data_IF_597235168840
#
_entry.id   IF_597235168840
#
_cell.length_a   1.000
_cell.length_b   1.000
_cell.length_c   1.000
_cell.angle_alpha   90.00
_cell.angle_beta   90.00
_cell.angle_gamma   90.00
#
_symmetry.space_group_name_H-M   'P 1'
#
loop_
_entity.id
_entity.type
_entity.pdbx_description
1 polymer ?
#
# COMPACT_ATOMS: atom_id res chain seq x y z
N UNK A 1 7.67 -45.53 -7.68
CA UNK A 1 6.80 -44.29 -7.52
C UNK A 1 7.34 -43.11 -6.74
N UNK A 2 7.49 -42.35 -8.03
CA UNK A 2 8.97 -40.76 -7.33
C UNK A 2 7.69 -39.96 -6.94
N UNK A 3 8.07 -38.87 -5.74
CA UNK A 3 7.48 -38.07 -5.59
C UNK A 3 7.88 -36.96 -6.26
N UNK A 4 6.36 -35.97 -6.59
CA UNK A 4 7.03 -34.79 -6.89
C UNK A 4 6.05 -33.94 -6.15
N UNK A 5 6.95 -32.98 -5.22
CA UNK A 5 6.67 -32.04 -4.57
C UNK A 5 7.27 -30.85 -5.48
N UNK A 6 6.59 -30.11 -6.02
CA UNK A 6 6.61 -28.92 -6.80
C UNK A 6 7.27 -28.10 -6.04
N UNK A 7 8.37 -27.47 -5.68
CA UNK A 7 9.39 -26.34 -5.43
C UNK A 7 8.54 -25.27 -5.55
N UNK A 8 8.05 -24.91 -4.23
CA UNK A 8 7.95 -23.23 -4.01
C UNK A 8 9.01 -23.01 -3.33
N UNK A 9 9.84 -22.29 -4.57
CA UNK A 9 11.04 -21.77 -4.70
C UNK A 9 11.41 -20.59 -3.39
N UNK A 10 11.88 -21.74 -2.46
CA UNK A 10 12.90 -20.74 -1.76
C UNK A 10 14.01 -19.55 -2.28
N UNK A 11 13.52 -18.98 -2.90
CA UNK A 11 14.60 -17.86 -3.64
C UNK A 11 15.18 -17.15 -2.01
N UNK A 12 16.60 -17.14 -1.81
CA UNK A 12 16.93 -16.91 -0.79
C UNK A 12 16.56 -14.67 -1.01
N UNK A 13 16.52 -14.66 -0.28
CA UNK A 13 16.19 -12.87 0.27
C UNK A 13 17.30 -11.96 -0.46
N UNK A 14 17.12 -11.18 -1.33
CA UNK A 14 17.76 -10.34 -2.10
C UNK A 14 18.45 -9.58 -0.69
N UNK A 15 19.80 -9.38 -1.37
CA UNK A 15 20.57 -8.32 -0.69
C UNK A 15 19.67 -7.01 -0.53
N UNK A 16 19.61 -6.48 -1.51
CA UNK A 16 18.12 -5.34 -1.54
C UNK A 16 16.72 -5.43 -0.69
N UNK A 17 16.69 -6.79 -0.66
CA UNK A 17 15.25 -6.63 0.54
C UNK A 17 16.07 -6.45 2.08
N UNK A 18 17.13 -7.38 2.37
CA UNK A 18 18.25 -7.33 3.55
C UNK A 18 17.60 -5.59 3.54
N UNK A 19 18.44 -4.76 3.23
CA UNK A 19 19.30 -3.55 3.44
C UNK A 19 18.24 -2.97 3.55
N UNK A 20 17.20 -2.74 2.57
CA UNK A 20 15.89 -1.71 3.29
C UNK A 20 15.70 -2.36 4.80
N UNK A 21 15.44 -3.96 4.83
CA UNK A 21 14.55 -4.25 6.41
C UNK A 21 15.44 -3.86 7.48
N UNK A 22 16.67 -4.01 6.93
CA UNK A 22 17.61 -3.32 8.15
C UNK A 22 17.82 -1.86 8.39
N UNK A 23 17.50 -1.16 7.47
CA UNK A 23 17.13 0.43 7.62
C UNK A 23 16.02 0.71 8.41
N UNK A 24 15.00 -0.26 8.34
CA UNK A 24 13.58 0.06 9.01
C UNK A 24 14.16 -0.24 10.36
N UNK A 25 14.37 -1.33 10.29
CA UNK A 25 14.74 -2.11 11.78
C UNK A 25 16.03 -1.41 12.85
N UNK A 26 16.80 -0.40 12.49
CA UNK A 26 17.42 0.56 12.84
C UNK A 26 16.87 1.82 13.32
N UNK A 27 15.62 1.95 12.69
CA UNK A 27 15.08 3.33 13.07
C UNK A 27 13.91 3.36 13.66
N UNK A 28 12.88 2.14 13.40
CA UNK A 28 11.08 2.06 13.60
C UNK A 28 11.28 1.19 14.83
N UNK A 29 9.92 1.68 16.01
CA UNK A 29 9.74 0.30 16.68
C UNK A 29 9.32 -0.89 16.53
N UNK A 30 9.94 -2.11 17.04
CA UNK A 30 9.52 -3.62 16.83
C UNK A 30 8.12 -3.90 17.23
N UNK A 31 7.21 -3.43 16.91
CA UNK A 31 5.98 -3.90 17.16
C UNK A 31 5.11 -4.99 15.95
N UNK A 32 5.78 -4.95 15.20
CA UNK A 32 5.19 -5.76 13.49
C UNK A 32 6.28 -7.24 13.73
N UNK A 33 5.81 -8.68 12.58
CA UNK A 33 7.24 -8.61 12.30
C UNK A 33 6.37 -9.46 10.75
N UNK A 34 6.71 -8.41 9.98
CA UNK A 34 6.24 -8.65 8.73
C UNK A 34 6.99 -9.76 7.93
N UNK A 35 6.64 -9.82 6.46
CA UNK A 35 7.08 -10.56 5.49
C UNK A 35 8.33 -10.37 5.21
N UNK A 36 9.00 -11.20 4.36
CA UNK A 36 10.53 -10.44 4.01
C UNK A 36 10.18 -10.01 2.20
N UNK A 37 9.11 -9.24 2.35
CA UNK A 37 8.66 -8.64 0.96
C UNK A 37 8.98 -7.06 1.47
N UNK A 38 9.46 -6.33 0.49
CA UNK A 38 9.74 -4.90 0.26
C UNK A 38 9.21 -5.05 -1.17
N UNK A 39 7.69 -3.94 -0.85
CA UNK A 39 6.97 -3.77 -2.01
C UNK A 39 8.13 -2.25 -2.61
N UNK A 40 7.60 -1.83 -4.09
CA UNK A 40 8.22 -0.49 -4.40
C UNK A 40 7.22 -0.06 -5.36
N UNK A 41 6.24 -1.02 -6.14
CA UNK A 41 5.27 -0.02 -6.82
C UNK A 41 3.64 -1.24 -6.38
N UNK A 42 2.51 -0.59 -6.79
CA UNK A 42 1.19 -1.45 -6.79
C UNK A 42 0.54 -0.64 -7.82
N UNK A 43 -0.41 -1.50 -8.41
CA UNK A 43 -1.28 -1.09 -9.46
C UNK A 43 -2.46 -1.90 -9.35
N UNK A 44 -3.84 -1.50 -9.19
CA UNK A 44 -4.75 -2.44 -9.31
C UNK A 44 -4.76 -3.54 -7.93
N UNK A 45 -4.74 -4.80 -8.47
CA UNK A 45 -4.83 -5.73 -7.52
C UNK A 45 -3.06 -6.88 -7.34
N UNK A 46 -2.50 -5.97 -8.20
CA UNK A 46 -1.09 -6.42 -8.38
C UNK A 46 -0.15 -5.11 -7.59
N UNK A 47 1.10 -5.79 -6.48
CA UNK A 47 2.19 -5.34 -6.03
C UNK A 47 3.04 -5.84 -6.91
N UNK A 48 4.24 -5.33 -7.08
CA UNK A 48 6.31 -5.09 -7.48
C UNK A 48 6.76 -5.21 -6.14
N UNK A 49 7.52 -5.98 -5.93
CA UNK A 49 8.76 -6.14 -4.94
C UNK A 49 9.65 -5.06 -5.69
N UNK A 50 10.97 -4.66 -4.77
CA UNK A 50 12.48 -4.51 -5.28
C UNK A 50 12.94 -5.21 -5.65
N UNK A 51 12.74 -6.19 -6.08
CA UNK A 51 13.23 -7.16 -7.02
C UNK A 51 12.62 -7.40 -8.46
N UNK A 52 11.45 -6.83 -8.36
CA UNK A 52 10.48 -6.51 -9.47
C UNK A 52 9.79 -7.74 -9.76
N UNK A 53 9.51 -8.70 -8.82
CA UNK A 53 8.57 -9.57 -8.87
C UNK A 53 7.30 -9.44 -8.25
N UNK A 54 6.50 -9.52 -9.14
CA UNK A 54 4.95 -9.46 -9.01
C UNK A 54 4.35 -10.62 -8.39
N UNK A 55 3.28 -9.67 -7.19
CA UNK A 55 2.23 -10.60 -6.57
C UNK A 55 0.71 -10.39 -6.82
N UNK A 56 0.22 -11.17 -6.96
CA UNK A 56 -1.21 -10.66 -6.43
C UNK A 56 -1.21 -10.54 -5.14
N UNK A 57 -2.01 -9.49 -4.85
CA UNK A 57 -2.40 -9.04 -3.53
C UNK A 57 -4.09 -9.48 -3.01
N UNK A 58 -3.78 -10.17 -2.02
CA UNK A 58 -4.55 -11.46 -1.60
C UNK A 58 -5.27 -10.59 -0.04
N UNK A 59 -4.39 -10.05 0.56
CA UNK A 59 -4.61 -8.90 1.57
C UNK A 59 -5.62 -7.43 1.63
N UNK A 60 -4.89 -7.11 0.26
CA UNK A 60 -5.82 -6.00 0.21
C UNK A 60 -5.74 -4.52 1.52
N UNK A 61 -4.82 -4.47 1.78
CA UNK A 61 -4.23 -3.87 3.57
C UNK A 61 -5.81 -3.72 4.06
N UNK A 62 -5.97 -4.85 4.96
CA UNK A 62 -7.06 -5.69 5.37
C UNK A 62 -8.34 -4.79 4.95
N UNK A 63 -8.42 -5.01 3.22
CA UNK A 63 -9.58 -4.20 3.02
C UNK A 63 -9.32 -2.81 3.05
N UNK A 64 -8.37 -1.91 3.11
CA UNK A 64 -8.32 -0.99 2.75
C UNK A 64 -8.20 -0.67 1.51
N UNK A 65 -7.86 -1.22 0.41
CA UNK A 65 -7.74 -1.01 -0.75
C UNK A 65 -8.70 -1.64 -2.04
N UNK A 66 -9.91 -1.82 -1.47
CA UNK A 66 -10.53 -2.48 -1.92
C UNK A 66 -10.87 -1.75 -3.94
N UNK A 67 -10.66 -1.14 -3.99
CA UNK A 67 -11.08 -0.47 -5.13
C UNK A 67 -9.35 -0.79 -5.92
N UNK A 68 -8.69 -1.04 -5.23
CA UNK A 68 -7.14 -1.13 -6.01
C UNK A 68 -5.90 -0.26 -5.64
N UNK A 69 -4.90 -0.56 -5.48
CA UNK A 69 -3.83 0.23 -5.42
C UNK A 69 -3.93 1.09 -6.48
N UNK A 70 -3.47 2.55 -6.18
CA UNK A 70 -3.74 3.45 -7.19
C UNK A 70 -5.07 3.71 -8.08
N UNK A 71 -5.86 3.75 -7.46
CA UNK A 71 -7.26 3.92 -8.64
C UNK A 71 -7.34 5.08 -8.83
N UNK A 72 -7.25 5.55 -10.11
CA UNK A 72 -6.92 7.08 -11.07
C UNK A 72 -8.41 7.88 -10.56
N UNK A 73 -9.42 7.57 -10.27
CA UNK A 73 -10.86 8.43 -9.86
C UNK A 73 -10.62 8.76 -7.99
N UNK A 74 -9.59 7.75 -7.31
CA UNK A 74 -9.31 8.01 -6.61
C UNK A 74 -8.23 9.14 -6.13
N UNK A 75 -7.09 8.90 -6.63
CA UNK A 75 -5.86 9.69 -6.90
C UNK A 75 -6.28 11.18 -7.44
N UNK A 76 -7.29 11.55 -8.72
CA UNK A 76 -7.24 12.71 -9.18
C UNK A 76 -8.55 13.28 -8.14
N UNK A 77 -9.12 13.14 -7.21
CA UNK A 77 -10.08 13.68 -6.38
C UNK A 77 -8.94 13.89 -4.96
N UNK A 78 -8.16 12.92 -4.63
CA UNK A 78 -7.07 12.97 -3.32
C UNK A 78 -6.03 14.68 -4.45
N UNK A 79 -5.73 14.33 -5.65
CA UNK A 79 -4.82 16.00 -5.91
C UNK A 79 -5.13 17.00 -6.10
N UNK A 80 -6.75 17.12 -6.68
CA UNK A 80 -7.31 18.36 -6.75
C UNK A 80 -7.86 18.65 -5.32
N UNK A 81 -8.19 18.20 -4.29
CA UNK A 81 -8.29 18.71 -2.55
C UNK A 81 -7.09 18.63 -2.42
N UNK A 82 -5.62 18.34 -2.40
CA UNK A 82 -4.45 18.51 -1.94
C UNK A 82 -4.16 19.90 -2.67
N UNK A 83 -4.13 19.96 -3.64
CA UNK A 83 -3.97 21.46 -4.77
C UNK A 83 -4.86 22.79 -3.76
N UNK A 84 -5.61 22.64 -3.44
CA UNK A 84 -6.58 23.44 -3.08
C UNK A 84 -6.42 23.64 -1.50
N UNK A 85 -7.00 22.84 -0.32
CA UNK A 85 -6.45 22.98 0.59
C UNK A 85 -6.53 21.20 2.20
N UNK A 86 -5.58 21.48 2.52
CA UNK A 86 -5.34 20.07 2.78
C UNK A 86 -5.66 19.60 4.13
N UNK A 87 -5.93 21.19 4.99
CA UNK A 87 -6.66 21.11 6.12
C UNK A 87 -6.67 22.50 6.67
N UNK A 88 -8.07 22.43 7.30
CA UNK A 88 -9.10 23.27 7.84
C UNK A 88 -9.00 22.94 9.45
N UNK A 89 -8.46 23.92 10.65
CA UNK A 89 -8.77 23.53 11.94
C UNK A 89 -10.83 23.67 12.02
N UNK A 90 -11.30 23.53 13.24
CA UNK A 90 -12.73 23.80 13.09
C UNK A 90 -12.92 24.73 13.31
N UNK A 91 -11.87 25.91 13.88
CA UNK A 91 -12.69 27.52 13.45
C UNK A 91 -12.78 28.11 12.35
N UNK A 92 -12.53 26.97 11.33
CA UNK A 92 -12.94 28.06 9.91
C UNK A 92 -14.19 26.89 9.49
N UNK A 93 -15.09 27.47 8.22
CA UNK A 93 -15.75 26.86 7.71
C UNK A 93 -14.68 26.31 6.29
N UNK A 94 -15.04 25.28 5.83
CA UNK A 94 -14.72 24.46 5.07
C UNK A 94 -15.97 24.36 3.86
N UNK A 95 -15.62 24.88 2.81
CA UNK A 95 -16.82 24.63 1.73
C UNK A 95 -16.97 23.45 0.95
N UNK A 96 -16.18 22.74 1.12
CA UNK A 96 -16.07 21.11 -0.02
C UNK A 96 -16.84 20.09 1.48
N UNK A 97 -16.66 20.64 3.01
CA UNK A 97 -17.51 19.56 4.24
C UNK A 97 -18.86 19.93 3.83
N UNK A 98 -19.48 20.47 3.69
CA UNK A 98 -20.73 20.97 3.23
C UNK A 98 -21.59 19.15 2.35
N UNK A 99 -21.20 19.92 1.09
CA UNK A 99 -21.61 18.81 -0.16
C UNK A 99 -21.17 17.10 0.12
N UNK A 100 -19.99 16.96 0.78
CA UNK A 100 -20.07 15.45 1.31
C UNK A 100 -20.64 15.32 2.46
N UNK A 101 -20.90 15.84 3.24
CA UNK A 101 -21.54 15.48 4.28
C UNK A 101 -23.22 14.95 4.51
N UNK A 102 -23.98 15.24 2.92
CA UNK A 102 -25.16 15.38 2.46
C UNK A 102 -25.31 14.79 1.58
N UNK A 103 -24.19 14.29 0.73
CA UNK A 103 -24.29 13.02 -0.46
C UNK A 103 -24.36 11.89 -0.06
N UNK A 104 -25.76 11.63 0.51
CA UNK A 104 -26.69 10.08 0.32
C UNK A 104 -26.12 9.08 1.12
N UNK A 105 -26.11 9.38 2.46
CA UNK A 105 -27.27 8.20 2.93
C UNK A 105 -28.46 8.00 2.13
#
# INVERSE_FOLDING_TARGET
MHQATDAVGTDAVSTATRDAIAQVEAHAAHNYHPLPVVVTDAEGAWVTDVDGRRYLDCLAAYSAVNFGHGNPRLLAVAHAQLDRVTLTSRAFHSAALGPVSYTHL
#
